data_IF_152884047654
#
_entry.id   IF_152884047654
#
_cell.length_a   1.000
_cell.length_b   1.000
_cell.length_c   1.000
_cell.angle_alpha   90.00
_cell.angle_beta   90.00
_cell.angle_gamma   90.00
#
_symmetry.space_group_name_H-M   'P 1'
#
loop_
_entity.id
_entity.type
_entity.pdbx_description
1 polymer ?
#
# COMPACT_ATOMS: atom_id res chain seq x y z
N UNK A 1 -28.90 -22.50 12.00
CA UNK A 1 -29.18 -21.41 10.87
C UNK A 1 -27.74 -22.03 10.24
N UNK A 2 -27.77 -21.29 9.12
CA UNK A 2 -26.25 -21.26 8.28
C UNK A 2 -25.58 -20.16 8.31
N UNK A 3 -24.30 -20.23 8.74
CA UNK A 3 -23.20 -19.33 8.49
C UNK A 3 -22.22 -18.89 6.95
N UNK A 4 -22.20 -17.80 6.99
CA UNK A 4 -21.48 -17.16 6.24
C UNK A 4 -20.42 -17.14 6.56
N UNK A 5 -18.56 -17.55 6.48
CA UNK A 5 -17.59 -17.45 7.03
C UNK A 5 -16.72 -17.02 5.99
N UNK A 6 -15.43 -16.00 6.18
CA UNK A 6 -14.37 -15.50 4.94
C UNK A 6 -13.58 -14.54 5.96
N UNK A 7 -12.42 -15.42 5.43
CA UNK A 7 -11.02 -14.53 5.66
C UNK A 7 -10.59 -14.05 4.57
N UNK A 8 -10.16 -12.57 4.44
CA UNK A 8 -9.73 -12.21 3.20
C UNK A 8 -8.85 -11.52 3.34
N UNK A 9 -7.19 -11.81 2.90
CA UNK A 9 -6.35 -10.36 3.39
C UNK A 9 -5.60 -10.15 1.99
N UNK A 10 -5.46 -8.70 1.63
CA UNK A 10 -4.91 -8.33 0.92
C UNK A 10 -3.46 -7.73 0.80
N UNK A 11 -2.27 -7.57 0.27
CA UNK A 11 -1.42 -6.82 0.07
C UNK A 11 -1.32 -5.82 -0.79
N UNK A 12 -1.46 -4.56 -0.93
CA UNK A 12 -1.52 -3.59 -1.65
C UNK A 12 -0.13 -2.62 -1.54
N UNK A 13 0.60 -2.47 -2.51
CA UNK A 13 1.37 -1.52 -2.97
C UNK A 13 1.28 -0.69 -3.68
N UNK A 14 1.75 0.50 -3.84
CA UNK A 14 2.22 1.86 -4.40
C UNK A 14 3.05 2.95 -4.27
N UNK A 15 3.44 3.40 -5.08
CA UNK A 15 4.72 4.38 -4.89
C UNK A 15 3.95 5.96 -5.19
N UNK A 16 4.86 6.87 -4.94
CA UNK A 16 4.49 8.32 -4.82
C UNK A 16 4.88 8.23 -6.43
N UNK A 17 4.23 9.33 -7.26
CA UNK A 17 4.53 9.45 -8.21
C UNK A 17 5.54 10.18 -8.70
N UNK A 18 6.39 9.42 -9.84
CA UNK A 18 7.56 9.69 -9.85
C UNK A 18 8.64 9.18 -9.21
N UNK A 19 8.45 8.34 -7.71
CA UNK A 19 8.98 8.06 -6.84
C UNK A 19 9.62 9.25 -5.89
N UNK A 20 9.14 10.57 -6.11
CA UNK A 20 9.27 11.33 -5.51
C UNK A 20 9.55 11.06 -4.28
N UNK A 21 10.68 11.36 -3.21
CA UNK A 21 11.06 10.97 -2.03
C UNK A 21 10.03 11.75 -0.85
N UNK A 22 8.63 11.92 -1.16
CA UNK A 22 7.92 12.34 0.06
C UNK A 22 7.60 12.07 1.27
N UNK A 23 7.27 11.16 1.31
CA UNK A 23 7.79 10.14 2.88
C UNK A 23 9.01 10.24 3.80
N UNK A 24 9.34 11.35 3.99
CA UNK A 24 10.37 11.50 4.69
C UNK A 24 10.22 11.13 6.08
N UNK A 25 11.31 10.77 6.75
CA UNK A 25 11.19 10.61 8.31
C UNK A 25 10.14 11.60 9.18
N UNK A 26 10.04 12.91 8.99
CA UNK A 26 9.10 13.49 9.30
C UNK A 26 7.91 13.71 8.90
N UNK A 27 7.07 13.18 8.12
CA UNK A 27 6.20 13.02 7.34
C UNK A 27 5.32 11.61 7.32
N UNK A 28 6.28 10.57 7.01
CA UNK A 28 5.89 8.86 7.03
C UNK A 28 5.10 8.52 7.76
N UNK A 29 5.54 8.70 9.53
CA UNK A 29 4.51 8.15 10.58
C UNK A 29 3.22 8.60 10.56
N UNK A 30 2.94 10.11 10.25
CA UNK A 30 1.58 10.79 10.02
C UNK A 30 0.90 10.33 8.87
N UNK A 31 1.17 9.81 7.80
CA UNK A 31 0.93 9.16 6.33
C UNK A 31 0.34 7.90 6.47
N UNK A 32 1.63 7.16 7.33
CA UNK A 32 1.19 5.52 7.73
C UNK A 32 -0.18 5.61 9.00
N UNK A 33 -0.20 5.60 9.98
CA UNK A 33 -1.29 6.69 10.68
C UNK A 33 -2.52 6.71 10.22
N UNK A 34 -2.25 7.75 8.51
CA UNK A 34 -4.10 8.12 8.34
C UNK A 34 -4.44 7.29 7.43
N UNK A 35 -3.18 6.53 6.52
CA UNK A 35 -3.54 5.13 6.08
C UNK A 35 -4.44 4.00 6.93
N UNK A 36 -3.58 3.76 7.95
CA UNK A 36 -4.05 2.77 8.67
C UNK A 36 -5.88 3.11 9.18
N UNK A 37 -5.77 4.31 9.69
CA UNK A 37 -7.34 5.11 9.91
C UNK A 37 -8.39 5.32 8.78
N UNK A 38 -7.83 5.60 7.62
CA UNK A 38 -8.75 5.32 6.79
C UNK A 38 -9.28 3.92 5.97
N UNK A 39 -8.30 2.82 6.28
CA UNK A 39 -8.62 1.74 5.72
C UNK A 39 -9.27 1.06 7.23
N UNK A 40 -9.32 1.67 8.12
CA UNK A 40 -10.35 0.74 9.53
C UNK A 40 -11.57 1.68 9.36
N UNK A 41 -11.60 2.63 9.16
CA UNK A 41 -13.28 3.49 8.74
C UNK A 41 -13.73 3.49 7.23
N UNK A 42 -12.95 2.05 6.54
CA UNK A 42 -13.41 1.81 5.36
C UNK A 42 -13.70 0.35 5.68
N UNK A 43 -14.23 -0.32 7.29
CA UNK A 43 -14.65 -1.11 7.92
C UNK A 43 -13.09 -2.37 7.94
N UNK A 44 -12.25 -2.49 7.55
CA UNK A 44 -10.71 -3.16 7.68
C UNK A 44 -10.17 -3.38 8.69
N UNK A 45 -10.68 -4.06 9.63
CA UNK A 45 -10.24 -3.65 11.07
C UNK A 45 -9.19 -4.50 11.56
N UNK A 46 -8.49 -4.80 10.42
CA UNK A 46 -6.78 -5.58 10.61
C UNK A 46 -6.47 -4.40 9.38
N UNK A 47 -5.48 -3.68 10.05
CA UNK A 47 -4.48 -3.28 8.58
C UNK A 47 -2.80 -3.03 9.61
N UNK A 48 -2.37 -3.05 8.37
CA UNK A 48 -0.93 -3.04 8.94
C UNK A 48 -0.28 -1.78 7.79
N UNK A 49 0.64 -0.81 7.86
CA UNK A 49 1.21 0.05 7.20
C UNK A 49 2.74 0.16 7.45
N UNK A 50 3.18 0.14 6.02
CA UNK A 50 4.92 0.31 6.25
C UNK A 50 5.31 0.64 4.53
N UNK A 51 6.33 1.14 4.86
CA UNK A 51 7.23 1.00 3.53
C UNK A 51 7.90 2.34 3.97
N UNK A 52 8.85 3.31 2.70
CA UNK A 52 9.97 3.86 2.66
C UNK A 52 9.77 5.28 2.18
N UNK A 53 10.40 5.95 2.09
CA UNK A 53 10.50 8.02 0.93
C UNK A 53 10.01 7.82 -0.18
N UNK A 54 9.25 6.33 -0.45
CA UNK A 54 8.62 7.06 -2.11
C UNK A 54 7.68 5.64 -2.08
N UNK A 55 6.81 4.81 -1.33
CA UNK A 55 6.26 3.92 -1.63
C UNK A 55 5.70 3.09 -0.25
N UNK A 56 4.48 2.28 -0.67
CA UNK A 56 3.52 2.23 0.61
C UNK A 56 3.39 0.80 0.68
N UNK A 57 3.12 -0.12 1.67
CA UNK A 57 2.70 -1.68 1.36
C UNK A 57 1.84 -1.28 2.47
N UNK A 58 0.22 -1.81 2.06
CA UNK A 58 -0.90 -2.02 2.91
C UNK A 58 -1.06 -3.18 2.97
N UNK A 59 -0.91 -4.25 4.52
CA UNK A 59 -1.90 -5.64 4.26
C UNK A 59 -3.20 -5.61 5.16
N UNK A 60 -4.08 -5.70 5.19
CA UNK A 60 -5.22 -5.07 5.48
C UNK A 60 -6.40 -6.14 5.20
N UNK A 61 -7.48 -6.96 6.30
CA UNK A 61 -8.90 -7.85 5.87
C UNK A 61 -9.23 -6.98 4.85
N UNK A 62 -10.44 -7.54 4.02
CA UNK A 62 -11.24 -7.40 2.92
C UNK A 62 -12.96 -7.50 4.06
N UNK A 63 -13.10 -6.99 4.96
CA UNK A 63 -14.69 -6.96 5.32
C UNK A 63 -15.40 -6.67 4.48
N UNK A 64 -15.80 -6.51 3.58
CA UNK A 64 -16.56 -6.12 2.65
C UNK A 64 -16.19 -6.45 1.25
N UNK A 65 -17.31 -7.19 0.14
CA UNK A 65 -16.75 -6.93 -0.94
C UNK A 65 -17.04 -5.91 -1.79
N UNK A 66 -15.97 -5.01 -1.72
CA UNK A 66 -16.03 -4.34 -3.03
C UNK A 66 -14.92 -4.05 -3.79
N UNK A 67 -15.15 -3.25 -5.03
CA UNK A 67 -14.50 -3.06 -6.16
C UNK A 67 -13.08 -2.91 -5.70
N UNK A 68 -12.16 -3.46 -6.57
CA UNK A 68 -10.87 -3.48 -6.06
C UNK A 68 -10.56 -1.99 -6.40
N UNK A 69 -10.95 -1.71 -7.42
CA UNK A 69 -10.59 -0.37 -8.49
C UNK A 69 -11.39 1.10 -7.30
N UNK A 70 -12.22 1.06 -6.81
CA UNK A 70 -12.90 1.61 -6.26
C UNK A 70 -12.46 2.28 -4.97
N UNK A 71 -11.96 0.90 -4.50
CA UNK A 71 -11.56 1.16 -3.23
C UNK A 71 -9.89 1.63 -2.98
N UNK A 72 -9.15 1.16 -3.82
CA UNK A 72 -7.78 2.08 -4.27
C UNK A 72 -8.03 3.58 -4.73
N UNK A 73 -8.75 3.81 -5.68
CA UNK A 73 -9.07 5.13 -5.82
C UNK A 73 -9.14 6.32 -4.50
N UNK A 74 -10.47 5.63 -3.91
CA UNK A 74 -10.38 6.10 -2.42
C UNK A 74 -9.05 6.18 -1.47
N UNK A 75 -8.39 5.08 -1.08
CA UNK A 75 -7.04 5.22 -0.36
C UNK A 75 -6.51 6.15 -1.36
N UNK A 76 -6.11 6.44 -2.33
CA UNK A 76 -5.43 6.85 -3.01
C UNK A 76 -5.80 8.66 -2.84
N UNK A 77 -6.92 9.17 -2.95
CA UNK A 77 -7.59 10.29 -3.14
C UNK A 77 -7.51 10.67 -1.85
N UNK A 78 -8.22 10.53 -1.12
CA UNK A 78 -8.00 10.54 0.77
C UNK A 78 -6.75 11.01 1.09
N UNK A 79 -5.96 10.13 1.14
CA UNK A 79 -4.33 9.94 1.56
C UNK A 79 -3.32 11.11 0.73
N UNK A 80 -3.75 11.56 -0.65
CA UNK A 80 -3.04 12.25 -1.21
C UNK A 80 -3.71 13.71 -0.88
N UNK A 81 -4.43 13.79 -0.17
CA UNK A 81 -5.40 14.89 0.12
C UNK A 81 -5.04 15.69 1.60
N UNK A 82 -5.22 14.18 2.39
CA UNK A 82 -4.23 14.51 3.91
C UNK A 82 -2.65 15.04 3.74
N UNK A 83 -1.90 14.52 2.89
CA UNK A 83 -0.10 14.30 2.88
C UNK A 83 0.05 16.08 2.34
N UNK A 84 -1.05 16.74 1.44
CA UNK A 84 -0.73 18.24 0.69
C UNK A 84 -0.94 18.71 2.15
N UNK A 85 -2.18 18.55 3.03
CA UNK A 85 -2.35 18.98 4.33
C UNK A 85 -1.79 19.46 5.27
N UNK A 86 -0.57 18.82 4.88
CA UNK A 86 0.28 18.59 6.69
C UNK A 86 1.70 20.09 6.46
N UNK A 87 1.66 19.78 5.23
CA UNK A 87 2.72 21.27 4.72
C UNK A 87 2.82 22.26 3.33
N UNK A 88 2.71 22.87 2.70
CA UNK A 88 2.98 24.18 1.51
C UNK A 88 3.59 23.12 0.77
N UNK A 89 4.99 22.68 1.43
CA UNK A 89 5.99 21.77 0.50
C UNK A 89 5.53 20.61 -0.19
N UNK A 90 4.40 19.92 0.24
CA UNK A 90 3.57 18.62 0.05
C UNK A 90 2.74 18.66 -1.18
N UNK A 91 2.57 20.36 -1.58
CA UNK A 91 1.33 20.41 -2.30
C UNK A 91 1.10 19.76 -3.62
N UNK A 92 2.75 19.29 -3.87
CA UNK A 92 3.15 18.64 -5.34
C UNK A 92 3.09 17.12 -5.36
N UNK A 93 2.33 16.82 -3.95
CA UNK A 93 2.44 15.59 -3.69
C UNK A 93 1.60 14.57 -4.83
N UNK A 94 1.45 13.26 -5.20
CA UNK A 94 0.86 12.26 -5.87
C UNK A 94 1.52 11.30 -5.65
N UNK A 95 0.28 10.07 -5.33
CA UNK A 95 0.96 8.59 -5.81
C UNK A 95 0.85 8.57 -7.54
N UNK A 96 1.54 7.51 -7.73
CA UNK A 96 1.23 6.87 -8.83
C UNK A 96 0.35 6.69 -9.56
N UNK A 97 -0.12 6.43 -10.69
CA UNK A 97 -1.32 6.40 -11.32
C UNK A 97 -1.71 4.25 -11.03
N UNK A 98 -0.89 3.94 -11.49
CA UNK A 98 -0.29 2.11 -11.07
C UNK A 98 -0.82 1.60 -9.58
N UNK A 99 -0.97 0.44 -9.22
CA UNK A 99 -1.06 0.08 -7.77
C UNK A 99 -0.66 -1.83 -8.35
N UNK A 100 -0.31 -2.56 -7.15
CA UNK A 100 -0.21 -3.95 -6.97
C UNK A 100 -1.42 -4.23 -6.38
N UNK A 101 -2.27 -5.36 -6.34
CA UNK A 101 -3.15 -5.56 -5.36
C UNK A 101 -3.14 -7.35 -4.78
N UNK A 102 -2.33 -7.83 -4.32
CA UNK A 102 -1.88 -9.45 -4.03
C UNK A 102 -2.98 -10.16 -2.98
N UNK A 103 -3.60 -11.34 -2.88
CA UNK A 103 -4.34 -11.79 -2.26
C UNK A 103 -3.04 -12.41 -1.13
N UNK A 104 -3.42 -12.23 -0.10
CA UNK A 104 -2.86 -13.18 0.99
C UNK A 104 -3.25 -14.21 1.70
N UNK A 105 -2.71 -15.20 2.05
CA UNK A 105 -3.39 -16.01 2.51
C UNK A 105 -3.28 -16.01 4.10
N UNK A 106 -4.48 -16.34 5.25
CA UNK A 106 -4.50 -16.27 6.27
C UNK A 106 -3.29 -16.90 7.30
N UNK A 107 -2.73 -17.63 6.85
CA UNK A 107 -1.74 -18.31 7.08
C UNK A 107 -0.32 -17.84 6.90
N UNK A 108 -0.28 -16.81 5.92
CA UNK A 108 0.98 -15.87 5.81
C UNK A 108 0.73 -14.86 6.04
N UNK A 109 -0.58 -14.08 7.21
CA UNK A 109 -0.37 -12.77 7.48
C UNK A 109 0.36 -12.67 8.27
N UNK A 110 1.13 -13.29 8.90
CA UNK A 110 1.50 -12.87 9.96
C UNK A 110 3.70 -12.45 9.38
N UNK A 111 3.66 -13.34 8.53
CA UNK A 111 4.81 -13.76 7.68
C UNK A 111 5.05 -12.13 6.87
N UNK A 112 3.47 -11.36 5.83
CA UNK A 112 3.46 -10.47 5.22
C UNK A 112 3.63 -9.27 6.63
N UNK A 113 3.08 -9.40 7.29
CA UNK A 113 3.10 -8.01 8.28
C UNK A 113 4.39 -8.07 8.80
N UNK A 114 5.17 -8.92 9.33
CA UNK A 114 6.72 -8.92 9.42
C UNK A 114 7.55 -8.64 8.46
N UNK A 115 7.20 -8.68 7.07
CA UNK A 115 8.16 -8.31 5.66
C UNK A 115 7.46 -6.42 5.90
N UNK A 116 6.47 -6.32 6.21
CA UNK A 116 6.09 -4.94 5.57
C UNK A 116 6.37 -3.92 6.73
N UNK A 117 6.70 -4.29 8.23
CA UNK A 117 7.54 -3.84 9.30
C UNK A 117 8.82 -3.26 9.04
N UNK A 118 9.66 -4.58 8.27
CA UNK A 118 11.11 -4.37 8.28
C UNK A 118 11.55 -3.77 6.82
N UNK A 119 10.20 -2.83 6.33
CA UNK A 119 10.66 -2.63 5.16
C UNK A 119 11.92 -1.30 5.04
N UNK A 120 12.32 -0.55 5.94
CA UNK A 120 13.04 0.54 5.99
C UNK A 120 14.37 -0.52 6.03
N UNK A 121 14.56 -2.01 6.67
CA UNK A 121 15.54 -2.46 6.78
C UNK A 121 16.03 -3.36 4.84
N UNK A 122 14.95 -3.72 4.69
CA UNK A 122 15.27 -3.82 2.95
C UNK A 122 15.36 -3.40 2.26
N UNK A 123 15.25 -1.95 2.23
CA UNK A 123 15.47 -0.84 1.39
C UNK A 123 16.68 -0.30 1.46
N UNK A 124 17.68 -0.97 2.43
CA UNK A 124 18.77 -0.57 2.44
C UNK A 124 19.31 -0.90 1.34
N UNK A 125 19.19 -2.13 0.71
CA UNK A 125 20.45 -3.29 -0.23
C UNK A 125 19.36 -3.31 -1.54
N UNK A 126 17.56 -2.89 -1.59
CA UNK A 126 16.82 -3.56 -2.87
C UNK A 126 15.98 -1.95 -3.27
N UNK A 127 16.10 -1.70 -4.53
CA UNK A 127 15.05 -0.90 -4.81
C UNK A 127 13.89 -0.88 -4.72
N UNK A 128 12.52 0.29 -4.77
CA UNK A 128 11.22 -0.49 -4.77
C UNK A 128 11.05 -1.08 -6.30
N UNK A 129 11.70 -0.45 -7.36
CA UNK A 129 11.18 -0.76 -8.67
C UNK A 129 12.03 -2.84 -8.95
N UNK A 130 12.55 -2.93 -7.87
CA UNK A 130 13.41 -4.72 -8.11
C UNK A 130 12.31 -5.37 -6.96
N UNK A 131 11.73 -4.93 -5.93
CA UNK A 131 10.72 -4.90 -5.06
C UNK A 131 9.55 -5.52 -5.71
N UNK A 132 9.08 -4.73 -6.57
CA UNK A 132 7.62 -4.37 -7.03
C UNK A 132 7.78 -5.89 -8.40
N UNK A 133 8.63 -5.53 -9.28
CA UNK A 133 9.10 -6.83 -10.08
C UNK A 133 9.17 -8.10 -9.67
N UNK A 134 9.81 -8.69 -8.71
CA UNK A 134 9.88 -9.97 -7.32
C UNK A 134 8.20 -9.70 -7.14
N UNK A 135 7.53 -8.85 -6.73
CA UNK A 135 6.41 -9.21 -6.57
C UNK A 135 5.18 -9.61 -8.20
N UNK A 136 5.26 -8.71 -8.86
CA UNK A 136 4.83 -9.34 -9.77
C UNK A 136 5.52 -10.67 -11.03
N UNK A 137 6.46 -10.90 -10.82
CA UNK A 137 7.06 -12.25 -10.92
C UNK A 137 5.99 -13.31 -10.26
N UNK A 138 6.29 -13.10 -8.80
CA UNK A 138 6.32 -14.39 -7.93
C UNK A 138 4.38 -14.48 -8.25
N UNK A 139 3.70 -13.78 -8.67
CA UNK A 139 2.01 -13.74 -8.83
C UNK A 139 1.74 -14.06 -9.92
N UNK A 140 2.53 -14.20 -11.09
CA UNK A 140 2.48 -14.48 -12.47
C UNK A 140 2.11 -13.28 -13.43
N UNK A 141 2.08 -12.47 -12.61
CA UNK A 141 1.45 -11.41 -13.55
C UNK A 141 2.30 -10.38 -14.36
N UNK A 142 1.79 -10.57 -16.04
CA UNK A 142 2.32 -9.77 -16.84
C UNK A 142 2.79 -8.26 -16.74
N UNK A 143 3.14 -7.93 -17.48
CA UNK A 143 3.16 -6.26 -16.83
C UNK A 143 4.48 -5.92 -18.27
N UNK A 144 4.32 -4.81 -18.72
CA UNK A 144 4.86 -4.09 -19.56
C UNK A 144 5.86 -2.59 -18.96
N UNK A 145 7.16 -2.76 -18.86
CA UNK A 145 8.07 -1.86 -18.58
C UNK A 145 7.52 -0.62 -18.54
N UNK A 146 7.31 0.05 -20.21
CA UNK A 146 7.10 0.91 -20.22
C UNK A 146 5.64 1.77 -19.39
N UNK A 147 4.94 1.27 -18.86
CA UNK A 147 3.98 1.46 -18.06
C UNK A 147 3.40 0.63 -16.85
N UNK A 148 4.50 0.29 -16.13
CA UNK A 148 4.28 0.09 -14.92
C UNK A 148 4.66 0.87 -13.72
N UNK A 149 5.30 1.87 -13.99
CA UNK A 149 6.14 2.82 -13.18
C UNK A 149 5.37 4.40 -13.33
N UNK A 150 3.75 4.67 -13.93
CA UNK A 150 3.26 5.91 -14.04
C UNK A 150 2.37 5.77 -12.93
#
# INVERSE_FOLDING_TARGET
MPQSLAQLYAHLIFSTKNREPFLEASVRPQVHAYLATLLRDYDSKFVVVGGVVDHVHLLFDLAKLRSPVSFVEHVKKESSKFVKSLRKSLLGFYWQRGYGLFSVSPTHRDEVEAYIRRQEEHHRTKSFQEEYRGFLQRYGIEYDERYVWD
#
